data_IF_032110216049
#
_entry.id   IF_032110216049
#
_cell.length_a   1.000
_cell.length_b   1.000
_cell.length_c   1.000
_cell.angle_alpha   90.00
_cell.angle_beta   90.00
_cell.angle_gamma   90.00
#
_symmetry.space_group_name_H-M   'P 1'
#
loop_
_entity.id
_entity.type
_entity.pdbx_description
1 polymer ?
#
# COMPACT_ATOMS: atom_id res chain seq x y z
N UNK A 1 -7.59 49.43 -2.96
CA UNK A 1 -6.86 48.56 -2.41
C UNK A 1 -4.89 48.62 -2.48
N UNK A 2 -4.44 49.03 -1.60
CA UNK A 2 -2.74 49.38 -1.60
C UNK A 2 -2.28 48.01 -2.09
N UNK A 3 -1.56 47.82 -2.81
CA UNK A 3 -0.29 46.53 -3.33
C UNK A 3 -0.13 46.13 -2.17
N UNK A 4 0.36 46.59 -1.43
CA UNK A 4 0.95 46.15 0.56
C UNK A 4 -0.53 45.53 1.43
N UNK A 5 -1.75 45.90 1.05
CA UNK A 5 -2.89 45.54 2.12
C UNK A 5 -3.24 44.15 0.86
N UNK A 6 -3.00 43.51 -0.37
CA UNK A 6 -3.35 42.79 -1.46
C UNK A 6 -1.97 41.46 -0.80
N UNK A 7 -0.78 42.18 -0.64
CA UNK A 7 0.10 41.00 -0.22
C UNK A 7 0.03 40.30 0.74
N UNK A 8 -0.39 41.52 2.15
CA UNK A 8 -0.93 40.75 3.44
C UNK A 8 -2.10 40.31 3.54
N UNK A 9 -2.66 40.39 2.88
CA UNK A 9 -4.43 39.15 2.69
C UNK A 9 -3.80 37.82 2.30
N UNK A 10 -3.14 37.82 1.00
CA UNK A 10 -2.63 36.77 0.35
C UNK A 10 -1.81 36.07 1.13
N UNK A 11 -0.60 36.21 1.77
CA UNK A 11 0.14 36.08 2.60
C UNK A 11 -0.55 35.55 3.90
N UNK A 12 -1.44 35.75 4.28
CA UNK A 12 -2.40 35.31 5.46
C UNK A 12 -3.55 33.99 4.89
N UNK A 13 -3.97 34.05 3.89
CA UNK A 13 -4.77 33.16 2.86
C UNK A 13 -3.85 32.02 2.58
N UNK A 14 -2.55 32.31 2.53
CA UNK A 14 -1.52 31.08 2.00
C UNK A 14 -1.00 30.06 3.56
N UNK A 15 -1.22 31.26 4.56
CA UNK A 15 -0.80 30.83 5.97
C UNK A 15 -1.43 29.79 6.22
N UNK A 16 -3.45 30.34 6.16
CA UNK A 16 -4.00 29.58 6.61
C UNK A 16 -4.59 27.97 5.95
N UNK A 17 -4.42 28.12 4.77
CA UNK A 17 -4.30 26.94 3.82
C UNK A 17 -3.39 26.27 4.17
N UNK A 18 -1.84 27.18 4.64
CA UNK A 18 -0.99 25.77 4.68
C UNK A 18 -1.17 25.12 6.17
N UNK A 19 -1.78 25.96 6.92
CA UNK A 19 -1.98 25.58 8.01
C UNK A 19 -3.46 24.51 8.48
N UNK A 20 -4.36 24.96 7.81
CA UNK A 20 -5.60 23.83 8.01
C UNK A 20 -5.14 22.16 6.92
N UNK A 21 -3.84 22.28 6.01
CA UNK A 21 -3.58 21.18 4.99
C UNK A 21 -2.59 20.24 6.15
N UNK A 22 -1.95 21.34 6.74
CA UNK A 22 -1.17 20.57 7.90
C UNK A 22 -1.42 19.82 8.95
N UNK A 23 -2.74 20.40 9.17
CA UNK A 23 -3.54 19.32 10.00
C UNK A 23 -4.16 18.14 9.68
N UNK A 24 -4.72 18.23 8.40
CA UNK A 24 -5.15 17.36 8.04
C UNK A 24 -4.46 16.86 7.42
N UNK A 25 -3.13 16.77 6.71
CA UNK A 25 -2.08 15.66 6.59
C UNK A 25 -1.53 15.09 8.29
N UNK A 26 -1.14 15.61 9.42
CA UNK A 26 -0.84 15.35 10.37
C UNK A 26 -1.73 14.47 11.30
N UNK A 27 -2.91 14.44 11.21
CA UNK A 27 -4.36 13.76 11.94
C UNK A 27 -4.05 12.18 10.78
N UNK A 28 -4.01 12.46 9.32
CA UNK A 28 -3.84 11.42 8.50
C UNK A 28 -2.73 10.32 8.61
N UNK A 29 -1.28 11.48 8.95
CA UNK A 29 -0.33 10.33 9.47
C UNK A 29 0.08 9.83 10.52
N UNK A 30 -0.91 10.76 11.58
CA UNK A 30 -0.85 10.00 13.08
C UNK A 30 -2.05 8.83 13.15
N UNK A 31 -3.01 9.04 12.28
CA UNK A 31 -3.93 7.71 12.31
C UNK A 31 -2.87 6.34 11.71
N UNK A 32 -2.09 6.88 9.82
CA UNK A 32 -1.34 5.69 9.57
C UNK A 32 0.03 5.32 10.21
N UNK A 33 0.45 6.27 10.30
CA UNK A 33 1.46 5.72 10.93
C UNK A 33 2.71 6.21 9.60
N UNK A 34 2.26 6.32 8.88
CA UNK A 34 3.20 6.02 7.48
C UNK A 34 3.09 6.75 6.43
N UNK A 35 3.64 7.99 5.79
CA UNK A 35 3.33 8.54 4.24
C UNK A 35 4.53 7.85 3.48
N UNK A 36 3.30 7.82 2.38
CA UNK A 36 1.80 8.47 1.74
C UNK A 36 0.88 6.83 2.43
N UNK A 37 -0.46 7.87 2.59
CA UNK A 37 -0.85 7.24 3.81
C UNK A 37 -2.24 6.33 2.84
N UNK A 38 -1.95 6.37 1.54
CA UNK A 38 -2.68 5.85 0.38
C UNK A 38 -1.94 5.91 -0.93
N UNK A 39 -2.66 4.72 -1.22
CA UNK A 39 -1.74 4.14 -2.81
C UNK A 39 -3.01 4.50 -3.87
N UNK A 40 -2.91 4.25 -5.15
CA UNK A 40 -3.56 3.99 -6.53
C UNK A 40 -2.95 3.14 -7.06
N UNK A 41 -3.90 2.07 -7.53
CA UNK A 41 -3.67 0.73 -7.94
C UNK A 41 -3.55 0.55 -9.28
N UNK A 42 -2.14 0.71 -10.02
CA UNK A 42 -1.45 0.69 -11.67
C UNK A 42 -1.99 -0.68 -12.61
N UNK A 43 -2.37 -1.54 -11.59
CA UNK A 43 -2.65 -2.92 -12.46
C UNK A 43 -3.44 -3.71 -12.05
N UNK A 44 -3.74 -4.77 -12.94
CA UNK A 44 -5.01 -5.80 -12.57
C UNK A 44 -4.50 -7.00 -11.82
N UNK A 45 -3.17 -6.95 -10.99
CA UNK A 45 -2.20 -7.88 -10.91
C UNK A 45 -3.35 -8.50 -9.58
N UNK A 46 -3.99 -7.74 -8.64
CA UNK A 46 -4.73 -8.17 -7.19
C UNK A 46 -5.98 -8.10 -7.71
N UNK A 47 -6.73 -8.03 -9.13
CA UNK A 47 -7.76 -9.01 -9.57
C UNK A 47 -8.17 -9.98 -9.34
N UNK A 48 -9.63 -10.13 -8.44
CA UNK A 48 -10.17 -9.56 -8.08
C UNK A 48 -10.46 -9.04 -7.37
N UNK A 49 -9.56 -8.92 -6.53
CA UNK A 49 -9.76 -8.28 -5.03
C UNK A 49 -9.59 -6.82 -5.13
N UNK A 50 -8.91 -6.38 -5.76
CA UNK A 50 -8.17 -5.20 -5.44
C UNK A 50 -7.87 -4.16 -7.12
N UNK A 51 -8.89 -3.56 -7.93
CA UNK A 51 -9.18 -3.40 -8.88
C UNK A 51 -8.11 -2.23 -9.71
N UNK A 52 -7.44 -2.46 -10.48
CA UNK A 52 -7.37 -0.89 -11.39
C UNK A 52 -8.03 0.18 -10.96
N UNK A 53 -7.31 1.29 -10.64
CA UNK A 53 -7.61 2.55 -10.16
C UNK A 53 -8.58 2.56 -9.09
N UNK A 54 -8.61 1.55 -8.18
CA UNK A 54 -8.72 1.80 -6.51
C UNK A 54 -8.11 2.43 -5.79
N UNK A 55 -8.35 3.28 -5.35
CA UNK A 55 -7.73 3.82 -4.04
C UNK A 55 -7.37 3.12 -2.91
N UNK A 56 -6.39 2.64 -2.29
CA UNK A 56 -5.92 1.73 -1.32
C UNK A 56 -5.42 2.37 -0.21
N UNK A 57 -5.99 2.45 0.90
CA UNK A 57 -5.37 3.14 2.30
C UNK A 57 -4.44 1.99 2.88
N UNK A 58 -3.36 2.68 3.66
CA UNK A 58 -2.38 1.60 4.17
C UNK A 58 -2.21 2.15 5.34
N UNK A 59 -1.62 1.54 6.31
CA UNK A 59 -1.39 1.72 7.61
C UNK A 59 0.49 1.03 7.70
N UNK A 60 1.18 2.19 8.59
CA UNK A 60 2.51 1.16 8.39
C UNK A 60 2.62 -0.03 9.73
N UNK A 61 3.33 -1.33 9.01
CA UNK A 61 3.77 -2.34 9.63
C UNK A 61 3.36 -2.27 11.27
N UNK A 62 4.58 -1.37 11.91
CA UNK A 62 4.18 -1.01 13.33
C UNK A 62 2.63 -1.18 14.13
N UNK A 63 1.68 -0.42 13.02
CA UNK A 63 0.56 -0.31 13.43
C UNK A 63 -0.17 -1.48 13.35
N UNK A 64 -0.56 -2.09 12.06
CA UNK A 64 -1.31 -3.55 11.73
C UNK A 64 -0.87 -4.70 12.35
N UNK A 65 1.00 -4.90 12.30
CA UNK A 65 1.40 -6.31 12.14
C UNK A 65 0.97 -6.66 10.43
N UNK A 66 2.01 -7.73 10.06
CA UNK A 66 1.43 -8.23 8.73
C UNK A 66 1.18 -9.84 9.04
N UNK A 67 0.39 -10.18 8.55
CA UNK A 67 -0.56 -11.40 8.91
C UNK A 67 -0.70 -12.78 7.64
N UNK A 68 0.96 -13.09 6.54
CA UNK A 68 1.16 -13.75 5.59
C UNK A 68 -0.09 -15.17 5.66
N UNK A 69 -0.70 -15.09 4.48
CA UNK A 69 -1.48 -16.15 3.40
C UNK A 69 -1.14 -17.44 4.55
N UNK A 70 -0.35 -17.97 4.88
CA UNK A 70 -0.14 -19.36 5.33
C UNK A 70 -0.30 -19.23 6.73
N UNK A 71 -0.32 -18.26 7.22
CA UNK A 71 -0.42 -18.26 8.70
C UNK A 71 -1.97 -17.72 9.22
N UNK A 72 -2.25 -16.80 8.11
CA UNK A 72 -4.21 -16.39 7.90
C UNK A 72 -4.34 -17.70 8.06
N UNK A 73 -4.59 -18.66 7.27
CA UNK A 73 -5.13 -20.12 7.00
C UNK A 73 -5.31 -20.41 8.49
N UNK A 74 -4.50 -20.56 9.14
CA UNK A 74 -4.21 -20.91 10.56
C UNK A 74 -5.31 -20.42 11.30
N UNK A 75 -4.98 -18.82 11.78
CA UNK A 75 -6.35 -18.07 12.19
C UNK A 75 -7.75 -17.82 11.55
N UNK A 76 -7.64 -18.49 10.29
CA UNK A 76 -9.03 -17.86 9.77
C UNK A 76 -9.15 -16.70 9.19
N UNK A 77 -8.24 -16.03 9.08
CA UNK A 77 -7.94 -14.65 8.64
C UNK A 77 -7.80 -14.15 7.71
N UNK A 78 -9.01 -13.18 7.21
CA UNK A 78 -9.43 -12.64 5.66
C UNK A 78 -8.94 -11.08 5.29
N UNK A 79 -8.33 -10.60 4.59
CA UNK A 79 -8.63 -9.06 4.07
C UNK A 79 -8.66 -9.23 2.50
N UNK A 80 -9.51 -8.56 2.10
CA UNK A 80 -9.60 -7.89 0.72
C UNK A 80 -9.57 -9.65 -0.14
N UNK A 81 -11.31 -10.20 0.62
CA UNK A 81 -11.79 -11.74 0.04
C UNK A 81 -10.81 -12.80 -0.13
N UNK A 82 -9.63 -12.54 0.21
CA UNK A 82 -8.20 -13.70 0.64
C UNK A 82 -7.63 -13.81 1.86
N UNK A 83 -6.80 -14.59 1.95
CA UNK A 83 -6.46 -15.56 3.49
C UNK A 83 -5.24 -14.02 3.83
N UNK A 84 -4.85 -13.26 4.94
CA UNK A 84 -3.35 -12.77 5.02
C UNK A 84 -3.83 -11.44 4.01
N UNK A 85 -2.62 -10.67 4.71
CA UNK A 85 -2.53 -9.27 4.23
C UNK A 85 -1.67 -8.49 2.96
N UNK A 86 -2.30 -7.81 2.56
CA UNK A 86 -1.53 -7.16 1.08
C UNK A 86 -1.34 -6.17 1.64
N UNK A 87 0.29 -5.79 1.15
CA UNK A 87 1.39 -4.93 1.71
C UNK A 87 1.69 -4.21 0.16
N UNK A 88 2.17 -2.95 0.57
CA UNK A 88 2.91 -2.35 -0.73
C UNK A 88 4.53 -1.97 -0.12
N UNK A 89 4.97 -2.24 -1.06
CA UNK A 89 6.53 -1.91 -1.09
C UNK A 89 7.08 -1.67 -2.44
N UNK A 90 8.68 -1.31 -2.14
CA UNK A 90 9.69 -0.81 -2.94
C UNK A 90 10.34 -2.29 -3.00
N UNK A 91 9.98 -2.38 -4.37
CA UNK A 91 11.10 -3.38 -5.37
C UNK A 91 12.49 -3.23 -5.22
N UNK A 92 13.18 -4.31 -4.40
CA UNK A 92 13.86 -4.54 -4.10
C UNK A 92 14.93 -2.98 -3.46
N UNK A 93 13.87 -2.62 -2.40
CA UNK A 93 14.50 -1.34 -1.82
C UNK A 93 15.12 0.04 -2.35
N UNK A 94 14.36 -0.12 -3.94
CA UNK A 94 14.65 1.40 -4.62
C UNK A 94 13.59 1.62 -4.18
N UNK A 95 13.84 3.25 -4.22
CA UNK A 95 12.87 4.37 -3.60
C UNK A 95 12.45 5.02 -5.49
N UNK A 96 13.04 4.84 -6.27
CA UNK A 96 13.01 5.31 -7.70
C UNK A 96 11.79 4.49 -8.20
N UNK A 97 11.28 3.26 -7.75
CA UNK A 97 10.62 2.56 -8.93
C UNK A 97 9.30 2.59 -8.17
N UNK A 98 8.33 2.53 -9.08
CA UNK A 98 6.85 2.12 -8.66
C UNK A 98 7.01 1.35 -7.53
N UNK A 99 6.19 1.72 -6.52
CA UNK A 99 5.43 0.31 -5.39
C UNK A 99 4.72 -0.50 -5.81
N UNK A 100 5.19 -1.78 -5.34
CA UNK A 100 3.83 -3.05 -5.76
C UNK A 100 3.05 -3.00 -4.32
N UNK A 101 2.23 -3.50 -4.69
CA UNK A 101 1.08 -3.75 -3.97
C UNK A 101 0.47 -5.20 -4.10
N UNK A 102 1.12 -6.14 -3.20
CA UNK A 102 0.89 -8.06 -3.47
C UNK A 102 0.73 -8.62 -2.03
N UNK A 103 -0.25 -9.58 -2.18
CA UNK A 103 -0.47 -10.08 -0.94
C UNK A 103 1.06 -10.99 -0.09
N UNK A 104 1.36 -10.87 0.68
CA UNK A 104 2.12 -11.40 1.75
C UNK A 104 1.56 -12.98 1.63
N UNK A 105 2.65 -13.86 1.44
CA UNK A 105 2.25 -15.16 1.42
C UNK A 105 3.15 -15.99 2.61
N UNK A 106 4.10 -16.00 2.79
CA UNK A 106 4.67 -16.37 3.80
C UNK A 106 6.13 -15.26 4.11
N UNK A 107 6.41 -16.06 5.47
CA UNK A 107 7.73 -15.32 5.17
C UNK A 107 8.96 -16.15 5.62
N UNK A 108 9.93 -15.96 5.23
CA UNK A 108 11.28 -17.04 5.07
C UNK A 108 12.32 -16.17 5.65
N UNK A 109 13.11 -17.29 6.69
CA UNK A 109 14.71 -17.20 6.88
C UNK A 109 15.57 -16.63 6.26
N UNK A 110 17.03 -16.32 6.53
CA UNK A 110 18.15 -16.29 5.56
C UNK A 110 18.33 -17.42 5.49
N UNK A 111 18.64 -18.20 4.33
CA UNK A 111 18.95 -19.64 4.11
C UNK A 111 17.87 -20.77 3.71
N UNK A 112 16.67 -20.28 4.13
CA UNK A 112 15.60 -20.98 3.59
C UNK A 112 15.19 -21.02 2.10
N UNK A 113 14.43 -22.06 1.87
CA UNK A 113 14.06 -22.50 0.33
C UNK A 113 12.98 -20.86 0.08
N UNK A 114 12.75 -20.09 -1.28
CA UNK A 114 12.30 -19.47 -1.66
C UNK A 114 11.37 -20.21 -2.94
N UNK A 115 10.56 -19.81 -3.28
CA UNK A 115 9.29 -20.85 -4.34
C UNK A 115 10.36 -21.32 -5.38
N UNK A 116 11.31 -20.73 -5.73
CA UNK A 116 12.16 -20.16 -6.90
C UNK A 116 13.65 -21.63 -6.99
N UNK A 117 13.44 -22.59 -5.54
CA UNK A 117 14.55 -23.47 -5.15
C UNK A 117 15.69 -22.51 -5.03
N UNK A 118 15.69 -21.15 -5.15
CA UNK A 118 17.02 -20.53 -4.15
C UNK A 118 17.01 -20.64 -2.89
N UNK A 119 18.10 -20.29 -2.02
CA UNK A 119 18.13 -19.99 -0.98
C UNK A 119 17.47 -18.37 -0.74
N UNK A 120 17.34 -18.10 0.44
CA UNK A 120 16.82 -16.82 0.89
C UNK A 120 17.96 -16.00 0.93
N UNK A 121 18.63 -14.91 0.51
CA UNK A 121 19.88 -14.29 0.46
C UNK A 121 19.76 -13.63 2.37
N UNK A 122 18.66 -13.14 2.85
CA UNK A 122 18.30 -12.81 3.91
C UNK A 122 16.64 -12.87 4.19
N UNK A 123 16.07 -12.60 5.47
CA UNK A 123 15.05 -12.81 5.65
C UNK A 123 13.89 -11.73 5.32
N UNK A 124 12.75 -12.39 5.04
CA UNK A 124 11.60 -11.47 4.25
C UNK A 124 10.34 -12.24 4.14
N UNK A 125 9.57 -11.28 3.43
CA UNK A 125 7.77 -11.76 2.68
C UNK A 125 8.17 -12.28 1.73
N UNK A 126 7.96 -13.63 0.94
CA UNK A 126 7.67 -13.66 -0.07
C UNK A 126 5.89 -13.13 -0.11
N UNK A 127 5.55 -12.75 -1.47
CA UNK A 127 4.77 -12.37 -2.69
C UNK A 127 4.05 -12.66 -3.23
N UNK A 128 2.75 -11.63 -3.48
CA UNK A 128 2.22 -12.58 -4.92
C UNK A 128 0.78 -11.76 -5.04
N UNK A 129 0.50 -11.42 -6.38
CA UNK A 129 -0.60 -10.90 -7.20
C UNK A 129 -1.05 -11.69 -6.86
N UNK A 130 -2.87 -11.48 -6.46
CA UNK A 130 -4.12 -11.88 -6.19
C UNK A 130 -4.44 -12.89 -7.99
N UNK A 131 -4.30 -12.65 -8.65
CA UNK A 131 -3.99 -12.83 -10.08
C UNK A 131 -2.96 -12.87 -10.63
N UNK A 132 -1.46 -13.06 -10.14
CA UNK A 132 -0.72 -13.92 -10.31
C UNK A 132 -0.32 -14.89 -11.01
N UNK A 133 0.06 -15.40 -12.05
CA UNK A 133 0.39 -17.10 -12.22
C UNK A 133 1.64 -17.37 -11.02
N UNK A 134 2.21 -16.71 -10.72
CA UNK A 134 3.41 -17.19 -10.00
C UNK A 134 3.68 -16.17 -8.87
N UNK A 135 4.96 -16.50 -7.62
CA UNK A 135 5.40 -15.20 -7.23
C UNK A 135 6.20 -14.83 -7.42
N UNK A 136 6.57 -13.39 -6.84
CA UNK A 136 7.23 -12.01 -7.18
C UNK A 136 8.18 -12.29 -7.30
N UNK A 137 9.05 -13.60 -6.88
CA UNK A 137 10.51 -13.95 -6.31
C UNK A 137 10.44 -15.40 -7.87
N UNK A 138 11.15 -15.52 -8.53
CA UNK A 138 12.41 -14.68 -8.66
C UNK A 138 12.28 -13.27 -9.62
N UNK A 139 11.02 -12.51 -9.78
CA UNK A 139 11.22 -11.24 -10.41
C UNK A 139 11.73 -10.38 -9.71
N UNK A 140 11.79 -10.06 -8.29
CA UNK A 140 12.71 -9.41 -7.27
C UNK A 140 14.16 -10.49 -7.02
N UNK A 141 14.92 -9.31 -6.97
CA UNK A 141 16.51 -9.60 -6.15
C UNK A 141 16.31 -11.09 -5.10
N UNK A 142 15.10 -11.03 -4.02
CA UNK A 142 15.06 -11.97 -3.18
C UNK A 142 13.49 -11.51 -2.48
N UNK A 143 13.67 -11.90 -1.02
CA UNK A 143 12.16 -11.62 -0.29
C UNK A 143 12.19 -10.58 0.07
N UNK A 144 10.59 -9.75 0.57
CA UNK A 144 10.48 -8.39 0.76
C UNK A 144 10.81 -8.15 2.23
N UNK A 145 11.93 -7.33 2.24
CA UNK A 145 12.56 -6.91 3.81
C UNK A 145 11.11 -5.75 4.17
N UNK A 146 11.51 -5.54 5.61
CA UNK A 146 10.78 -5.11 6.55
C UNK A 146 10.31 -3.52 6.07
N UNK A 147 12.10 -2.78 5.90
CA UNK A 147 12.10 -2.03 5.90
C UNK A 147 11.84 -1.59 4.39
N UNK A 148 11.35 -2.22 3.74
CA UNK A 148 11.34 -2.11 1.85
C UNK A 148 9.43 -1.69 2.25
N UNK A 149 8.67 -2.12 2.95
CA UNK A 149 7.42 -2.33 3.25
C UNK A 149 6.69 -0.68 3.53
N UNK A 150 6.74 0.23 2.60
CA UNK A 150 5.48 1.20 2.98
C UNK A 150 4.36 1.40 3.98
N UNK A 151 3.69 0.53 3.47
CA UNK A 151 2.57 0.23 4.41
C UNK A 151 1.81 -1.21 3.86
N UNK A 152 0.76 -1.66 4.83
CA UNK A 152 -0.10 -2.53 5.00
C UNK A 152 -1.48 -2.03 4.48
N UNK A 153 -2.05 -2.58 3.78
CA UNK A 153 -3.18 -2.15 3.09
C UNK A 153 -4.44 -2.77 4.20
N UNK A 154 -5.38 -1.90 4.66
CA UNK A 154 -6.34 -2.15 5.11
C UNK A 154 -7.84 -1.78 4.78
N UNK A 155 -7.99 -0.78 3.78
CA UNK A 155 -9.18 -0.63 3.12
C UNK A 155 -9.00 0.29 1.71
N UNK A 156 -9.77 -0.41 1.25
CA UNK A 156 -9.99 0.09 -0.22
C UNK A 156 -11.20 0.95 -0.82
N UNK A 157 -10.89 2.41 -1.12
CA UNK A 157 -11.95 3.40 -2.37
C UNK A 157 -12.44 2.83 -3.50
N UNK A 158 -13.29 2.06 -4.15
CA UNK A 158 -13.38 1.64 -5.34
C UNK A 158 -13.87 3.03 -5.92
N UNK A 159 -12.88 3.62 -7.12
CA UNK A 159 -13.11 4.75 -7.66
C UNK A 159 -13.93 3.87 -9.11
N UNK A 160 -14.35 3.30 -9.84
CA UNK A 160 -14.77 2.72 -10.79
C UNK A 160 -15.89 2.07 -10.29
N UNK A 161 -16.31 1.44 -9.50
CA UNK A 161 -18.05 1.71 -8.97
C UNK A 161 -18.89 2.19 -8.80
N UNK A 162 -18.02 3.75 -8.18
CA UNK A 162 -19.33 4.40 -7.49
C UNK A 162 -19.37 5.08 -8.78
N UNK A 163 -18.30 5.36 -9.42
CA UNK A 163 -18.88 6.45 -10.63
C UNK A 163 -19.61 5.86 -11.38
N UNK A 164 -20.21 4.68 -11.77
CA UNK A 164 -21.27 4.05 -12.76
C UNK A 164 -22.36 3.83 -12.04
N UNK A 165 -22.44 4.08 -10.52
CA UNK A 165 -23.38 4.22 -9.75
C UNK A 165 -24.41 5.26 -9.44
N UNK A 166 -23.27 6.34 -10.00
CA UNK A 166 -23.63 8.15 -10.35
C UNK A 166 -24.05 8.65 -12.11
N UNK A 167 -24.01 7.02 -12.71
CA UNK A 167 -24.64 7.39 -14.06
C UNK A 167 -25.65 6.21 -14.36
N UNK A 168 -25.91 6.02 -13.35
CA UNK A 168 -27.02 4.74 -13.45
C UNK A 168 -28.35 5.57 -13.62
N UNK A 169 -28.39 6.23 -14.48
CA UNK A 169 -30.08 6.51 -14.56
C UNK A 169 -30.67 6.33 -16.12
N UNK A 170 -31.67 6.36 -15.95
CA UNK A 170 -32.77 5.45 -17.29
C UNK A 170 -31.59 4.86 -18.61
#
# INVERSE_FOLDING_TARGET
>A
MSARDIIIDLGKDLLFALFVVSIVASVAYAFAGTWPVAVAVESGSMEPNIHQGDLVLIKSPDRMGIIPYEDAIRENYTRFNGYGDVIVYMPDGNPHTTPIIHRAIKWVEKGELMPNGYRAPYSGYITKGDHNAGYDQPGLSGPVKPEWIIGVAYYRIGVIGKVRLLFSWS
#
